data_IF_891410254249
#
_entry.id   IF_891410254249
#
_cell.length_a   1.000
_cell.length_b   1.000
_cell.length_c   1.000
_cell.angle_alpha   90.00
_cell.angle_beta   90.00
_cell.angle_gamma   90.00
#
_symmetry.space_group_name_H-M   'P 1'
#
loop_
_entity.id
_entity.type
_entity.pdbx_description
1 polymer ?
#
# COMPACT_ATOMS: atom_id res chain seq x y z
N UNK A 1 9.33 -44.93 -23.21
CA UNK A 1 8.82 -43.78 -22.88
C UNK A 1 10.11 -42.80 -23.02
N UNK A 2 10.36 -41.88 -24.46
CA UNK A 2 12.06 -41.52 -24.10
C UNK A 2 12.01 -40.33 -22.67
N UNK A 3 12.73 -40.71 -22.50
CA UNK A 3 13.49 -39.46 -21.53
C UNK A 3 13.51 -37.97 -21.88
N UNK A 4 12.77 -37.41 -23.04
CA UNK A 4 12.60 -36.34 -23.33
C UNK A 4 11.26 -36.14 -22.46
N UNK A 5 10.17 -37.26 -22.65
CA UNK A 5 8.90 -36.63 -21.99
C UNK A 5 9.01 -36.73 -20.21
N UNK A 6 9.94 -37.29 -19.92
CA UNK A 6 10.10 -37.19 -18.68
C UNK A 6 10.98 -36.09 -18.30
N UNK A 7 11.70 -35.21 -18.67
CA UNK A 7 12.55 -34.48 -18.48
C UNK A 7 11.37 -33.05 -18.57
N UNK A 8 10.40 -33.32 -19.96
CA UNK A 8 9.40 -32.23 -19.91
C UNK A 8 8.48 -32.14 -19.23
N UNK A 9 8.41 -33.25 -18.14
CA UNK A 9 7.28 -33.62 -17.35
C UNK A 9 7.56 -33.22 -15.69
N UNK A 10 9.18 -33.45 -15.29
CA UNK A 10 9.72 -32.63 -14.08
C UNK A 10 10.10 -31.26 -14.33
N UNK A 11 10.16 -30.55 -15.26
CA UNK A 11 10.35 -29.23 -15.49
C UNK A 11 9.15 -28.50 -15.53
N UNK A 12 7.95 -29.43 -15.90
CA UNK A 12 6.19 -28.70 -15.24
C UNK A 12 6.12 -28.74 -14.04
N UNK A 13 6.28 -29.86 -13.35
CA UNK A 13 5.85 -30.45 -12.20
C UNK A 13 6.71 -29.29 -10.98
N UNK A 14 8.06 -29.30 -11.48
CA UNK A 14 8.75 -27.71 -10.60
C UNK A 14 8.31 -26.91 -10.66
N UNK A 15 8.09 -26.29 -12.21
CA UNK A 15 7.63 -24.79 -12.34
C UNK A 15 5.99 -24.76 -11.48
N UNK A 16 5.21 -25.58 -11.77
CA UNK A 16 3.73 -25.32 -10.83
C UNK A 16 4.15 -25.84 -9.68
N UNK A 17 4.55 -26.65 -8.54
CA UNK A 17 5.19 -26.43 -7.41
C UNK A 17 5.82 -25.18 -6.98
N UNK A 18 6.89 -24.87 -8.04
CA UNK A 18 7.41 -23.18 -7.29
C UNK A 18 5.70 -22.05 -7.20
N UNK A 19 5.36 -22.03 -7.85
CA UNK A 19 4.46 -21.14 -8.44
C UNK A 19 3.49 -20.90 -7.30
N UNK A 20 2.90 -22.47 -7.03
CA UNK A 20 2.05 -22.79 -5.68
C UNK A 20 2.79 -22.17 -4.66
N UNK A 21 4.47 -22.60 -4.14
CA UNK A 21 5.10 -22.29 -2.95
C UNK A 21 5.40 -20.39 -3.19
N UNK A 22 5.14 -20.13 -4.12
CA UNK A 22 5.67 -18.36 -4.14
C UNK A 22 3.92 -17.59 -3.89
N UNK A 23 3.29 -18.44 -4.12
CA UNK A 23 1.66 -17.54 -4.33
C UNK A 23 1.09 -18.41 -2.68
N UNK A 24 1.14 -19.07 -2.11
CA UNK A 24 1.07 -19.50 -1.12
C UNK A 24 1.52 -18.74 0.43
N UNK A 25 3.20 -18.53 -0.15
CA UNK A 25 3.83 -17.79 0.81
C UNK A 25 3.76 -16.46 0.74
N UNK A 26 3.30 -15.65 -0.71
CA UNK A 26 2.65 -14.11 -0.94
C UNK A 26 1.55 -14.05 -0.04
N UNK A 27 0.32 -15.15 -0.08
CA UNK A 27 -0.82 -14.87 0.63
C UNK A 27 -1.02 -15.14 2.27
N UNK A 28 0.46 -15.77 2.64
CA UNK A 28 0.59 -15.91 3.75
C UNK A 28 0.82 -14.85 4.45
N UNK A 29 2.19 -14.04 3.88
CA UNK A 29 3.11 -12.97 4.45
C UNK A 29 1.52 -11.37 4.31
N UNK A 30 1.24 -11.72 3.49
CA UNK A 30 -0.27 -10.14 3.11
C UNK A 30 -1.14 -10.43 4.19
N UNK A 31 -1.49 -11.57 4.32
CA UNK A 31 -2.18 -11.95 5.43
C UNK A 31 -2.24 -10.97 6.74
N UNK A 32 -0.75 -11.82 7.24
CA UNK A 32 0.04 -10.72 8.35
C UNK A 32 0.33 -9.33 8.38
N UNK A 33 0.10 -8.75 7.08
CA UNK A 33 0.49 -7.27 7.19
C UNK A 33 -1.28 -6.58 7.10
N UNK A 34 -1.96 -7.40 7.22
CA UNK A 34 -3.53 -6.55 8.07
C UNK A 34 -3.23 -6.17 9.19
N UNK A 35 -2.69 -6.65 10.29
CA UNK A 35 -2.59 -5.82 11.14
C UNK A 35 -3.25 -4.12 11.61
N UNK A 36 -4.11 -3.93 12.08
CA UNK A 36 -4.43 -2.46 11.93
C UNK A 36 -2.68 -1.98 12.55
N UNK A 37 -2.92 -0.73 11.77
CA UNK A 37 -1.56 -0.20 12.31
C UNK A 37 -1.84 0.64 13.43
N UNK A 38 -0.52 0.97 14.33
CA UNK A 38 -0.69 1.64 15.60
C UNK A 38 -1.35 2.45 16.15
N UNK A 39 -1.18 3.12 14.34
CA UNK A 39 -2.30 4.76 14.60
C UNK A 39 -3.28 4.54 14.14
N UNK A 40 -4.16 3.37 13.97
CA UNK A 40 -5.25 3.61 13.72
C UNK A 40 -6.19 2.92 14.84
N UNK A 41 -5.21 2.17 15.35
CA UNK A 41 -5.83 1.37 17.10
C UNK A 41 -6.17 2.29 17.66
N UNK A 42 -4.90 3.59 18.28
CA UNK A 42 -4.91 4.70 19.13
C UNK A 42 -6.07 5.23 18.49
N UNK A 43 -6.02 5.93 17.24
CA UNK A 43 -7.34 6.53 17.46
C UNK A 43 -8.83 6.19 17.02
N UNK A 44 -9.25 5.27 17.17
CA UNK A 44 -10.37 4.05 17.12
C UNK A 44 -10.44 4.55 18.72
N UNK A 45 -9.49 3.36 19.43
CA UNK A 45 -10.17 2.19 20.36
C UNK A 45 -9.58 3.47 21.79
N UNK A 46 -7.77 4.05 21.68
CA UNK A 46 -7.37 4.53 22.85
C UNK A 46 -7.45 5.70 23.28
N UNK A 47 -7.74 6.36 22.09
CA UNK A 47 -7.89 8.08 22.13
C UNK A 47 -9.01 8.48 22.82
N UNK A 48 -10.33 7.86 23.38
CA UNK A 48 -11.44 8.24 23.64
C UNK A 48 -12.15 9.51 23.39
N UNK A 49 -11.96 9.44 22.47
CA UNK A 49 -13.02 10.65 21.16
C UNK A 49 -14.37 10.46 21.48
N UNK A 50 -14.76 12.07 21.65
CA UNK A 50 -15.95 12.69 21.66
C UNK A 50 -16.92 12.26 20.80
N UNK A 51 -18.09 11.58 20.92
CA UNK A 51 -19.16 11.56 19.82
C UNK A 51 -19.11 12.90 18.28
N UNK A 52 -18.65 14.09 18.68
CA UNK A 52 -18.86 14.57 17.83
C UNK A 52 -17.42 14.47 17.17
N UNK A 53 -16.33 14.69 17.56
CA UNK A 53 -14.85 13.82 17.49
C UNK A 53 -14.88 12.60 16.35
N UNK A 54 -15.77 11.72 16.49
CA UNK A 54 -15.86 10.69 15.61
C UNK A 54 -16.65 11.11 14.48
N UNK A 55 -17.51 11.93 14.19
CA UNK A 55 -18.38 12.62 13.26
C UNK A 55 -17.07 13.24 12.65
N UNK A 56 -16.55 14.12 13.30
CA UNK A 56 -15.87 14.58 12.28
C UNK A 56 -14.15 13.98 11.34
N UNK A 57 -13.90 13.19 12.35
CA UNK A 57 -13.13 12.20 11.54
C UNK A 57 -13.21 10.89 10.78
N UNK A 58 -14.90 10.92 10.93
CA UNK A 58 -15.10 10.14 9.71
C UNK A 58 -15.66 10.71 8.85
N UNK A 59 -15.80 11.84 8.67
CA UNK A 59 -15.44 13.03 7.30
C UNK A 59 -14.25 12.97 7.02
N UNK A 60 -13.31 13.35 7.79
CA UNK A 60 -11.95 13.23 7.23
C UNK A 60 -11.56 11.89 6.39
N UNK A 61 -11.81 11.00 6.74
CA UNK A 61 -11.72 9.46 6.59
C UNK A 61 -11.60 9.36 4.90
N UNK A 62 -13.32 9.68 4.90
CA UNK A 62 -13.82 9.46 4.33
C UNK A 62 -13.42 10.21 2.43
N UNK A 63 -12.81 10.98 3.30
CA UNK A 63 -12.33 12.51 1.78
C UNK A 63 -10.76 11.92 1.53
N UNK A 64 -9.93 11.15 2.53
CA UNK A 64 -8.90 10.52 2.35
C UNK A 64 -8.92 9.22 1.72
N UNK A 65 -10.38 8.39 1.68
CA UNK A 65 -10.18 7.38 1.21
C UNK A 65 -10.92 7.35 0.12
N UNK A 66 -11.38 7.98 -0.54
CA UNK A 66 -11.67 8.82 -2.08
C UNK A 66 -10.37 8.78 -2.73
N UNK A 67 -9.53 9.64 -2.30
CA UNK A 67 -8.28 10.03 -2.83
C UNK A 67 -7.45 9.10 -2.70
N UNK A 68 -7.10 8.77 -2.16
CA UNK A 68 -6.40 7.28 -1.85
C UNK A 68 -6.33 5.99 -3.12
N UNK A 69 -7.57 5.58 -2.86
CA UNK A 69 -8.66 5.22 -4.19
C UNK A 69 -8.34 5.59 -5.83
N UNK A 70 -8.10 6.91 -5.96
CA UNK A 70 -7.84 7.61 -7.20
C UNK A 70 -6.64 7.49 -7.28
N UNK A 71 -5.51 7.88 -6.00
CA UNK A 71 -4.34 7.89 -6.79
C UNK A 71 -3.70 6.14 -6.83
N UNK A 72 -4.17 5.42 -6.40
CA UNK A 72 -4.25 4.01 -6.08
C UNK A 72 -4.73 3.25 -7.60
N UNK A 73 -5.38 3.64 -8.29
CA UNK A 73 -5.78 3.73 -9.57
C UNK A 73 -5.21 4.11 -10.76
N UNK A 74 -4.29 5.16 -10.53
CA UNK A 74 -3.42 5.89 -11.68
C UNK A 74 -2.21 5.35 -11.23
N UNK A 75 -1.94 4.92 -10.49
CA UNK A 75 -0.46 3.88 -10.01
C UNK A 75 -0.79 2.41 -11.05
N UNK A 76 -1.86 1.84 -10.69
CA UNK A 76 -2.11 0.53 -11.35
C UNK A 76 -2.56 0.60 -13.06
N UNK A 77 -3.39 2.06 -13.18
CA UNK A 77 -3.04 2.70 -14.77
C UNK A 77 -1.88 2.43 -15.66
N UNK A 78 -0.74 3.32 -15.02
CA UNK A 78 0.35 3.90 -14.89
C UNK A 78 1.07 2.27 -15.10
N UNK A 79 1.18 1.67 -14.03
CA UNK A 79 1.61 -0.10 -14.11
C UNK A 79 0.68 -0.93 -16.02
N UNK A 80 -0.33 -0.93 -16.33
CA UNK A 80 -0.45 -1.23 -17.03
C UNK A 80 -0.15 -0.57 -18.37
N UNK A 81 0.44 0.56 -18.44
CA UNK A 81 1.00 1.39 -19.56
C UNK A 81 2.12 1.11 -19.68
N UNK A 82 3.11 0.89 -18.46
CA UNK A 82 4.27 0.31 -18.52
C UNK A 82 4.47 -0.97 -19.33
N UNK A 83 3.57 -2.09 -18.68
CA UNK A 83 3.70 -3.31 -19.29
C UNK A 83 2.89 -3.40 -21.02
N UNK A 84 2.38 -2.66 -21.21
CA UNK A 84 2.47 -2.36 -22.66
C UNK A 84 3.76 -2.22 -23.60
N UNK A 85 3.95 -0.88 -22.99
CA UNK A 85 5.19 -0.43 -23.55
C UNK A 85 6.80 -1.43 -23.79
N UNK A 86 6.65 -2.18 -22.24
CA UNK A 86 7.65 -3.35 -22.18
C UNK A 86 7.53 -4.70 -23.53
N UNK A 87 6.14 -4.74 -23.53
CA UNK A 87 5.97 -5.89 -24.77
C UNK A 87 6.07 -5.08 -26.16
N UNK A 88 6.53 -4.04 -26.45
CA UNK A 88 6.59 -3.39 -27.83
C UNK A 88 7.76 -3.76 -28.66
N UNK A 89 8.75 -2.90 -27.64
CA UNK A 89 9.90 -2.98 -27.95
C UNK A 89 10.90 -3.50 -26.99
N UNK A 90 10.64 -4.10 -25.84
CA UNK A 90 11.61 -5.19 -24.77
C UNK A 90 13.15 -4.00 -24.70
N UNK A 91 12.63 -2.72 -24.55
CA UNK A 91 14.06 -1.75 -24.22
C UNK A 91 13.62 -0.31 -23.64
N UNK A 92 14.31 -0.30 -22.72
CA UNK A 92 14.22 1.78 -22.11
C UNK A 92 13.73 2.60 -23.26
N UNK A 93 12.02 2.84 -23.32
CA UNK A 93 11.40 3.63 -24.18
C UNK A 93 10.98 5.03 -23.61
N UNK A 94 11.02 6.38 -24.08
CA UNK A 94 10.08 7.34 -23.79
C UNK A 94 9.58 7.09 -23.22
N UNK A 95 8.32 6.01 -23.29
CA UNK A 95 6.99 5.50 -22.97
C UNK A 95 7.16 4.68 -21.64
N UNK A 96 8.26 3.70 -21.59
CA UNK A 96 8.69 2.81 -20.15
C UNK A 96 9.02 4.36 -19.33
N UNK A 97 9.79 5.45 -19.69
CA UNK A 97 10.16 6.50 -18.80
C UNK A 97 9.22 7.42 -17.59
N UNK A 98 8.41 7.24 -19.20
CA UNK A 98 6.87 7.62 -19.49
C UNK A 98 5.91 7.42 -17.92
N UNK A 99 5.50 5.99 -17.83
CA UNK A 99 4.70 5.30 -17.38
C UNK A 99 5.48 5.09 -15.82
N UNK A 100 6.45 5.00 -15.88
CA UNK A 100 7.53 5.02 -14.59
C UNK A 100 7.42 6.00 -13.61
N UNK A 101 7.38 7.30 -14.31
CA UNK A 101 7.36 8.78 -13.80
C UNK A 101 5.96 8.92 -13.38
N UNK A 102 4.99 8.74 -13.89
CA UNK A 102 3.34 8.50 -13.55
C UNK A 102 3.57 7.96 -12.51
N UNK A 103 3.63 6.65 -12.32
CA UNK A 103 3.61 6.24 -11.44
C UNK A 103 4.38 6.61 -10.19
N UNK A 104 5.42 6.83 -10.16
CA UNK A 104 5.92 7.82 -9.18
C UNK A 104 5.78 8.99 -8.52
N UNK A 105 5.30 9.56 -9.66
CA UNK A 105 4.13 10.95 -9.27
C UNK A 105 2.69 10.97 -8.49
N UNK A 106 2.26 9.82 -9.10
CA UNK A 106 0.77 9.04 -8.05
C UNK A 106 1.24 8.98 -6.79
N UNK A 107 2.36 7.73 -6.76
CA UNK A 107 3.08 7.23 -5.60
C UNK A 107 3.29 8.29 -4.11
N UNK A 108 4.00 9.67 -4.96
CA UNK A 108 4.20 10.63 -4.05
C UNK A 108 3.36 11.30 -3.38
N UNK A 109 2.15 11.88 -4.27
CA UNK A 109 0.59 12.17 -3.78
C UNK A 109 -0.04 11.34 -2.64
N UNK A 110 -0.02 10.19 -2.78
CA UNK A 110 -0.48 9.45 -2.02
C UNK A 110 0.17 9.43 -0.73
N UNK A 111 1.97 9.63 -0.33
CA UNK A 111 2.55 9.64 0.72
C UNK A 111 2.21 11.40 1.16
N UNK A 112 2.04 11.99 0.25
CA UNK A 112 1.71 13.58 0.58
C UNK A 112 0.20 13.74 1.04
N UNK A 113 -0.70 12.90 0.35
CA UNK A 113 -1.98 13.05 1.21
C UNK A 113 -2.20 11.98 2.89
N UNK A 114 -1.71 10.95 2.54
CA UNK A 114 -1.30 10.16 3.95
C UNK A 114 -0.99 11.16 5.17
N UNK A 115 0.43 12.12 4.83
CA UNK A 115 0.76 13.09 6.07
C UNK A 115 -0.71 14.37 5.98
N UNK A 116 -1.14 14.17 4.91
CA UNK A 116 -2.05 15.83 5.80
C UNK A 116 -3.59 14.97 5.85
N UNK A 117 -3.66 13.82 5.86
CA UNK A 117 -4.69 13.15 6.58
C UNK A 117 -4.43 12.60 7.55
N UNK A 118 -3.08 12.70 7.92
CA UNK A 118 -2.78 12.01 9.74
C UNK A 118 -2.77 13.50 10.24
N UNK A 119 -2.14 14.77 9.73
CA UNK A 119 -2.42 16.36 10.51
C UNK A 119 -3.72 16.65 10.40
N UNK A 120 -4.59 15.86 9.70
CA UNK A 120 -5.99 16.63 9.40
C UNK A 120 -7.17 16.01 10.85
N UNK A 121 -6.57 14.42 11.13
CA UNK A 121 -7.12 14.07 12.34
C UNK A 121 -6.49 14.58 13.86
N UNK A 122 -5.51 15.26 13.78
CA UNK A 122 -4.74 15.67 14.97
C UNK A 122 -5.59 16.57 14.85
N UNK A 123 -6.05 17.43 14.19
CA UNK A 123 -6.48 18.64 14.58
C UNK A 123 -7.86 19.17 14.93
N UNK A 124 -8.64 17.85 14.72
CA UNK A 124 -9.75 17.64 15.85
C UNK A 124 -9.54 16.96 17.43
N UNK A 125 -8.36 16.83 17.51
CA UNK A 125 -8.20 16.20 18.76
C UNK A 125 -7.67 17.67 19.93
N UNK A 126 -8.23 17.25 21.11
CA UNK A 126 -7.53 18.21 22.65
C UNK A 126 -6.40 18.04 22.78
N UNK A 127 -5.67 18.99 22.86
CA UNK A 127 -4.43 19.13 23.53
C UNK A 127 -3.73 17.78 24.07
N UNK A 128 -4.38 17.00 25.34
CA UNK A 128 -4.10 15.84 26.02
C UNK A 128 -3.97 14.71 24.71
N UNK A 129 -4.77 14.33 24.35
CA UNK A 129 -5.07 13.89 23.18
C UNK A 129 -4.01 13.91 21.74
N UNK A 130 -4.13 15.00 21.16
CA UNK A 130 -2.74 15.57 20.36
C UNK A 130 -1.10 15.14 21.10
N UNK A 131 -1.30 15.16 22.36
CA UNK A 131 0.22 14.66 22.86
C UNK A 131 0.28 12.89 22.51
N UNK A 132 -0.62 12.70 23.06
CA UNK A 132 -0.67 10.93 22.57
C UNK A 132 -0.24 10.29 21.40
N UNK A 133 -1.21 10.99 20.23
CA UNK A 133 -1.27 10.92 18.86
C UNK A 133 -0.25 11.18 18.22
N UNK A 134 0.51 12.63 18.36
CA UNK A 134 1.96 12.80 18.11
C UNK A 134 3.06 11.76 18.38
N UNK A 135 3.11 11.19 19.96
CA UNK A 135 3.86 9.74 20.21
C UNK A 135 3.89 8.89 19.44
N UNK A 136 3.16 8.43 19.02
CA UNK A 136 2.94 7.63 18.43
C UNK A 136 2.87 7.06 16.95
N UNK A 137 2.59 8.43 16.23
CA UNK A 137 3.10 9.18 14.74
C UNK A 137 4.48 8.68 14.87
N UNK A 138 4.99 9.54 15.63
CA UNK A 138 6.18 9.37 15.57
C UNK A 138 7.30 8.29 16.04
N UNK A 139 6.62 7.10 16.62
CA UNK A 139 6.73 5.95 17.17
C UNK A 139 6.88 5.02 15.63
N UNK A 140 5.50 5.28 14.98
CA UNK A 140 5.14 4.51 13.76
C UNK A 140 6.24 4.98 12.70
N UNK A 141 6.47 6.06 12.40
CA UNK A 141 7.65 6.85 11.47
C UNK A 141 8.79 6.38 11.71
N UNK A 142 8.99 6.01 13.13
CA UNK A 142 10.98 5.85 13.49
C UNK A 142 10.78 4.20 13.57
N UNK A 143 9.69 2.82 13.90
CA UNK A 143 10.02 1.54 13.59
C UNK A 143 10.45 1.18 12.73
N UNK A 144 10.38 1.57 11.34
CA UNK A 144 11.31 0.76 10.25
C UNK A 144 12.68 0.85 10.70
N UNK A 145 13.27 2.35 11.40
CA UNK A 145 14.65 2.79 11.28
C UNK A 145 15.47 1.90 12.29
N UNK A 146 14.95 0.99 12.76
CA UNK A 146 15.70 -0.06 13.47
C UNK A 146 16.20 -1.47 13.36
#
# INVERSE_FOLDING_TARGET
MSLMRSMLLTLVMSVLVAAIGVWGGAQFVMHRMKQPTPLHELVHEKLGLSSEQHARIAGIEREHEAKRQALEAEMRAANAELARAFQQKHAYTPEVQAAIDRFHHAMGELQTETMVHTLAMRAVLTPEQAARFDETVVQSLTHDAR
#
